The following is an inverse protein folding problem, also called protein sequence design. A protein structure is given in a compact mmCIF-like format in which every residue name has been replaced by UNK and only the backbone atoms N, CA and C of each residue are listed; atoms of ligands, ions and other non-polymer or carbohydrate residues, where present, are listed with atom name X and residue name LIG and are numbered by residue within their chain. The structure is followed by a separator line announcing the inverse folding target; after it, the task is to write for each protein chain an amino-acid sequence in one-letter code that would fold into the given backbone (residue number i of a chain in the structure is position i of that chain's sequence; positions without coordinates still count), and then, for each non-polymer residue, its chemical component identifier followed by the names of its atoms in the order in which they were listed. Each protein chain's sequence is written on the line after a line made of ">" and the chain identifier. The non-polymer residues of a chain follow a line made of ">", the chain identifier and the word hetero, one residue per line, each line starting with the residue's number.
data_IF_850282841496
#
_entry.id   IF_850282841496
#
_cell.length_a   1.000
_cell.length_b   1.000
_cell.length_c   1.000
_cell.angle_alpha   90.00
_cell.angle_beta   90.00
_cell.angle_gamma   90.00
#
_symmetry.space_group_name_H-M   'P 1'
#
loop_
_entity.id
_entity.type
_entity.pdbx_description
1 polymer ?
#
# COMPACT_ATOMS: atom_id res chain seq x y z
N UNK A 1 -23.02 32.82 -59.55
CA UNK A 1 -24.47 33.59 -58.72
C UNK A 1 -24.15 32.72 -57.11
N UNK A 2 -23.67 33.55 -56.76
CA UNK A 2 -23.64 33.33 -54.85
C UNK A 2 -25.10 33.11 -54.15
N UNK A 3 -25.44 31.70 -53.50
CA UNK A 3 -25.80 31.44 -52.91
C UNK A 3 -25.60 31.38 -51.40
N UNK A 4 -25.78 32.77 -51.20
CA UNK A 4 -25.82 32.73 -49.61
C UNK A 4 -27.23 33.08 -48.95
N UNK A 5 -28.19 31.86 -49.14
CA UNK A 5 -29.25 31.88 -48.83
C UNK A 5 -28.93 31.87 -47.05
N UNK A 6 -29.91 32.70 -46.78
CA UNK A 6 -29.86 32.77 -44.96
C UNK A 6 -30.71 30.96 -44.62
N UNK A 7 -30.08 30.12 -43.72
CA UNK A 7 -31.23 29.11 -43.12
C UNK A 7 -32.07 29.41 -43.22
N UNK A 8 -33.54 28.88 -43.54
CA UNK A 8 -34.88 29.13 -42.86
C UNK A 8 -35.44 29.10 -41.59
N UNK A 9 -35.98 30.06 -41.03
CA UNK A 9 -36.67 30.13 -39.59
C UNK A 9 -36.79 28.58 -38.92
N UNK A 10 -36.86 27.71 -39.50
CA UNK A 10 -37.85 25.95 -39.37
C UNK A 10 -36.85 25.60 -39.13
N UNK A 11 -35.10 25.70 -40.13
CA UNK A 11 -33.83 25.00 -39.69
C UNK A 11 -33.47 25.33 -38.09
N UNK A 12 -33.37 26.46 -38.50
CA UNK A 12 -32.50 27.49 -37.40
C UNK A 12 -33.50 26.47 -35.41
N UNK A 13 -34.42 26.40 -36.16
CA UNK A 13 -35.21 25.90 -34.33
C UNK A 13 -35.06 24.46 -34.22
N UNK A 14 -34.84 23.88 -35.17
CA UNK A 14 -34.36 22.21 -35.10
C UNK A 14 -33.09 21.80 -34.64
N UNK A 15 -32.26 22.48 -35.43
CA UNK A 15 -31.20 22.93 -34.70
C UNK A 15 -30.77 23.20 -33.11
N UNK A 16 -31.34 24.17 -32.78
CA UNK A 16 -31.38 24.76 -31.33
C UNK A 16 -32.24 23.66 -30.34
N UNK A 17 -33.00 22.98 -30.85
CA UNK A 17 -33.62 21.58 -30.27
C UNK A 17 -32.72 20.63 -30.16
N UNK A 18 -31.72 20.39 -30.96
CA UNK A 18 -30.78 19.26 -31.11
C UNK A 18 -29.70 19.62 -30.78
N UNK A 19 -29.25 21.10 -30.44
CA UNK A 19 -28.35 21.29 -29.48
C UNK A 19 -29.02 21.33 -27.95
N UNK A 20 -29.95 21.84 -27.31
CA UNK A 20 -31.00 22.01 -26.41
C UNK A 20 -30.99 19.99 -25.81
N UNK A 21 -30.99 19.48 -26.42
CA UNK A 21 -31.34 17.75 -26.31
C UNK A 21 -29.93 17.27 -26.14
N UNK A 22 -28.75 17.57 -26.66
CA UNK A 22 -27.41 17.66 -26.49
C UNK A 22 -26.75 17.94 -25.04
N UNK A 23 -27.25 19.07 -24.71
CA UNK A 23 -26.60 19.61 -23.48
C UNK A 23 -27.70 19.00 -22.72
N UNK A 24 -28.33 18.76 -22.34
CA UNK A 24 -29.44 17.58 -21.63
C UNK A 24 -28.63 16.47 -21.29
N UNK A 25 -28.60 15.86 -22.67
CA UNK A 25 -28.08 14.48 -22.22
C UNK A 25 -26.84 14.33 -21.67
N UNK A 26 -25.76 15.72 -22.14
CA UNK A 26 -24.57 15.89 -21.40
C UNK A 26 -24.79 16.09 -19.87
N UNK A 27 -25.47 16.48 -19.65
CA UNK A 27 -25.09 17.32 -18.21
C UNK A 27 -25.78 15.66 -17.25
N UNK A 28 -27.10 14.85 -17.80
CA UNK A 28 -27.54 13.58 -17.29
C UNK A 28 -26.09 12.78 -17.00
N UNK A 29 -24.94 12.52 -18.30
CA UNK A 29 -23.75 11.62 -17.99
C UNK A 29 -23.20 12.52 -17.59
N UNK A 30 -22.67 13.48 -17.58
CA UNK A 30 -22.09 14.27 -16.52
C UNK A 30 -22.09 14.28 -14.98
N UNK A 31 -23.87 14.33 -14.31
CA UNK A 31 -24.12 13.75 -12.95
C UNK A 31 -23.84 12.16 -12.83
N UNK A 32 -24.23 11.57 -13.92
CA UNK A 32 -23.56 10.10 -13.55
C UNK A 32 -22.05 9.93 -13.43
N UNK A 33 -21.29 10.23 -14.07
CA UNK A 33 -19.81 10.57 -13.64
C UNK A 33 -19.55 11.11 -12.32
N UNK A 34 -20.43 11.89 -11.79
CA UNK A 34 -19.62 12.61 -10.66
C UNK A 34 -20.24 11.63 -9.99
N UNK A 35 -22.03 11.00 -9.68
CA UNK A 35 -22.13 10.17 -9.00
C UNK A 35 -21.03 8.86 -9.09
N UNK A 36 -20.43 8.14 -10.17
CA UNK A 36 -19.34 7.25 -9.92
C UNK A 36 -18.34 7.49 -9.12
N UNK A 37 -18.24 8.14 -9.54
CA UNK A 37 -16.95 9.04 -8.95
C UNK A 37 -16.61 9.17 -7.55
N UNK A 38 -17.86 9.32 -6.83
CA UNK A 38 -18.12 9.42 -5.86
C UNK A 38 -18.05 8.17 -4.92
N UNK A 39 -18.93 6.95 -5.45
CA UNK A 39 -18.55 5.95 -5.21
C UNK A 39 -17.69 5.04 -4.90
N UNK A 40 -16.77 5.32 -6.17
CA UNK A 40 -15.16 4.90 -6.61
C UNK A 40 -14.40 5.27 -5.19
N UNK A 41 -14.41 6.83 -4.78
CA UNK A 41 -13.67 7.61 -4.12
C UNK A 41 -13.94 6.54 -2.88
N UNK A 42 -15.27 6.55 -2.59
CA UNK A 42 -15.70 5.74 -1.15
C UNK A 42 -15.44 4.77 -0.97
N UNK A 43 -15.37 3.81 -2.11
CA UNK A 43 -15.22 2.49 -1.88
C UNK A 43 -13.16 2.29 -1.76
N UNK A 44 -12.85 3.08 -2.85
CA UNK A 44 -11.32 3.23 -2.61
C UNK A 44 -10.63 3.44 -1.06
N UNK A 45 -11.43 4.29 -0.10
CA UNK A 45 -11.04 4.27 1.21
C UNK A 45 -11.49 3.41 1.91
N UNK A 46 -12.30 2.90 1.71
CA UNK A 46 -12.81 1.69 2.93
C UNK A 46 -11.74 0.31 2.24
N UNK A 47 -11.47 0.22 0.99
CA UNK A 47 -10.62 -0.65 0.84
C UNK A 47 -8.76 -0.44 1.63
N UNK A 48 -8.71 0.89 1.25
CA UNK A 48 -7.36 1.07 1.93
C UNK A 48 -7.43 1.32 3.81
N UNK A 49 -8.32 1.08 4.42
CA UNK A 49 -8.95 1.11 5.47
C UNK A 49 -9.04 -0.51 5.91
N UNK A 50 -9.50 -1.56 4.94
CA UNK A 50 -9.09 -2.98 5.21
C UNK A 50 -7.75 -3.25 5.16
N UNK A 51 -6.93 -3.01 3.87
CA UNK A 51 -5.92 -3.60 3.79
C UNK A 51 -4.64 -3.16 5.08
N UNK A 52 -5.05 -1.62 5.24
CA UNK A 52 -4.40 -1.13 6.44
C UNK A 52 -4.67 -2.48 8.04
N UNK A 53 -5.52 -2.21 8.38
CA UNK A 53 -6.45 -3.39 9.27
C UNK A 53 -5.87 -4.86 8.78
N UNK A 54 -5.80 -4.97 7.79
CA UNK A 54 -4.67 -7.02 6.82
C UNK A 54 -3.70 -6.74 8.11
N UNK A 55 -2.93 -5.51 7.30
CA UNK A 55 -1.19 -5.14 7.12
C UNK A 55 -1.06 -5.49 8.92
N UNK A 56 -1.73 -4.61 9.90
CA UNK A 56 -1.57 -4.54 11.59
C UNK A 56 -2.32 -6.47 11.69
N UNK A 57 -3.35 -7.11 11.69
CA UNK A 57 -2.94 -8.51 11.58
C UNK A 57 -2.38 -9.22 11.27
N UNK A 58 -1.48 -9.85 10.03
CA UNK A 58 -0.24 -10.10 9.57
C UNK A 58 0.58 -10.20 10.62
N UNK A 59 0.75 -8.81 10.97
CA UNK A 59 2.02 -8.41 11.50
C UNK A 59 1.87 -8.67 13.12
N UNK A 60 0.91 -8.54 13.35
CA UNK A 60 0.58 -9.21 15.13
C UNK A 60 0.27 -10.58 15.07
N UNK A 61 -0.08 -11.67 13.77
CA UNK A 61 0.20 -13.02 13.44
C UNK A 61 1.30 -13.53 12.90
N UNK A 62 2.20 -12.62 13.14
CA UNK A 62 3.62 -13.08 12.31
C UNK A 62 4.06 -13.79 13.59
N UNK A 63 4.52 -15.22 13.34
CA UNK A 63 4.96 -16.20 14.39
C UNK A 63 6.44 -16.21 15.07
N UNK A 64 6.99 -14.88 14.55
CA UNK A 64 8.29 -14.49 14.83
C UNK A 64 8.15 -13.85 16.00
N UNK A 65 6.48 -12.75 15.80
CA UNK A 65 6.51 -11.49 17.33
C UNK A 65 5.71 -12.60 18.54
N UNK A 66 5.45 -13.97 18.09
CA UNK A 66 4.97 -14.38 19.26
C UNK A 66 5.82 -15.29 19.89
N UNK A 67 7.20 -15.33 19.67
CA UNK A 67 8.05 -16.45 20.11
C UNK A 67 8.46 -15.56 21.15
N UNK A 68 8.94 -16.26 22.49
CA UNK A 68 9.26 -15.73 23.47
C UNK A 68 10.96 -15.86 23.00
N UNK A 69 11.58 -14.37 23.60
CA UNK A 69 12.78 -14.32 23.66
C UNK A 69 13.86 -15.08 23.94
N UNK A 70 13.67 -16.15 24.86
CA UNK A 70 14.08 -17.27 24.76
C UNK A 70 14.48 -18.35 23.84
N UNK A 71 13.37 -18.38 23.34
CA UNK A 71 13.51 -19.15 21.96
C UNK A 71 14.48 -18.73 20.80
N UNK A 72 14.03 -17.25 20.42
CA UNK A 72 14.78 -16.37 19.68
C UNK A 72 15.97 -16.22 20.04
N UNK A 73 16.80 -16.48 20.92
CA UNK A 73 18.13 -15.98 21.64
C UNK A 73 18.72 -17.88 20.99
N UNK A 74 17.73 -18.99 21.64
CA UNK A 74 18.52 -20.17 21.20
C UNK A 74 18.16 -20.14 18.96
N UNK A 75 17.64 -19.71 18.65
CA UNK A 75 17.59 -19.51 17.48
C UNK A 75 19.07 -19.60 16.75
N UNK A 76 19.13 -17.68 17.05
CA UNK A 76 19.80 -16.84 17.12
C UNK A 76 21.44 -17.71 17.74
N UNK A 77 21.99 -18.20 18.52
CA UNK A 77 22.76 -19.05 19.15
C UNK A 77 23.22 -20.66 17.84
N UNK A 78 22.40 -21.60 17.17
CA UNK A 78 21.90 -22.40 16.41
C UNK A 78 22.53 -22.04 15.20
N UNK A 79 22.42 -20.45 14.62
CA UNK A 79 22.47 -20.00 13.18
C UNK A 79 23.89 -19.96 13.33
N UNK A 80 24.79 -19.39 14.38
CA UNK A 80 26.09 -18.56 14.29
C UNK A 80 26.78 -20.28 14.82
N UNK A 81 26.13 -21.65 15.09
CA UNK A 81 26.97 -22.92 15.56
C UNK A 81 26.84 -23.56 14.15
N UNK A 82 25.81 -23.44 13.47
CA UNK A 82 25.84 -24.24 12.04
C UNK A 82 26.53 -23.24 10.79
N UNK A 83 26.85 -22.06 10.85
CA UNK A 83 27.42 -21.29 9.68
C UNK A 83 29.38 -21.50 10.30
N UNK A 84 29.98 -22.11 11.12
CA UNK A 84 31.39 -22.38 11.78
C UNK A 84 31.67 -21.12 12.08
N UNK A 85 30.73 -19.54 12.28
CA UNK A 85 31.07 -18.52 12.73
C UNK A 85 31.23 -18.88 14.67
N UNK A 86 31.50 -19.91 15.45
CA UNK A 86 32.15 -19.58 16.20
C UNK A 86 33.77 -19.31 16.97
N UNK A 87 33.73 -18.89 14.95
CA UNK A 87 35.58 -17.75 15.37
C UNK A 87 35.17 -16.52 15.68
N UNK A 88 35.97 -15.77 16.37
CA UNK A 88 35.59 -14.51 16.71
C UNK A 88 35.56 -13.43 15.78
N UNK A 89 34.43 -13.06 15.65
CA UNK A 89 33.72 -11.81 14.88
C UNK A 89 34.21 -10.65 15.58
N UNK A 90 34.45 -9.90 14.34
CA UNK A 90 34.63 -8.16 14.40
C UNK A 90 33.68 -7.15 15.34
N UNK A 91 33.53 -7.49 16.86
CA UNK A 91 32.50 -6.42 17.38
C UNK A 91 31.95 -5.27 16.60
N UNK A 92 32.99 -4.53 15.82
CA UNK A 92 32.90 -3.02 15.01
C UNK A 92 32.32 -3.36 13.55
N UNK A 93 32.01 -4.72 12.99
CA UNK A 93 31.56 -4.97 12.07
C UNK A 93 29.88 -5.38 11.72
N UNK A 94 28.89 -4.71 12.07
CA UNK A 94 27.81 -4.67 12.10
C UNK A 94 26.84 -4.94 11.02
N UNK A 95 27.77 -5.82 9.69
CA UNK A 95 27.33 -6.93 8.79
C UNK A 95 27.60 -8.25 9.10
N UNK A 96 28.50 -8.80 10.14
CA UNK A 96 28.40 -9.91 10.99
C UNK A 96 28.15 -10.55 12.60
N UNK A 97 27.94 -11.50 13.04
CA UNK A 97 27.91 -11.68 14.42
C UNK A 97 26.29 -11.21 14.71
N UNK A 98 25.89 -10.82 16.17
CA UNK A 98 24.90 -10.60 16.83
C UNK A 98 24.29 -9.45 15.88
N UNK A 99 25.27 -8.71 15.37
CA UNK A 99 24.44 -7.32 14.79
C UNK A 99 23.69 -7.74 13.84
N UNK A 100 23.90 -8.88 12.66
CA UNK A 100 23.18 -8.78 11.69
C UNK A 100 21.73 -9.20 11.79
N UNK A 101 21.77 -9.96 13.05
CA UNK A 101 20.08 -10.63 13.42
C UNK A 101 19.25 -9.29 14.03
N UNK A 102 19.88 -8.45 14.38
CA UNK A 102 19.62 -7.32 15.34
C UNK A 102 19.19 -6.28 13.89
N UNK A 103 19.29 -6.10 13.00
CA UNK A 103 18.87 -5.22 11.85
C UNK A 103 17.70 -5.81 11.32
N UNK A 104 17.11 -7.14 11.64
CA UNK A 104 15.64 -7.27 11.08
C UNK A 104 14.26 -6.83 12.02
N UNK A 105 14.12 -6.95 13.19
CA UNK A 105 13.49 -5.54 13.53
C UNK A 105 13.96 -5.13 14.85
N UNK A 106 13.16 -4.11 15.52
CA UNK A 106 13.14 -4.04 16.73
C UNK A 106 13.07 -4.41 18.05
N UNK A 107 12.39 -5.98 17.94
CA UNK A 107 11.93 -6.73 19.01
C UNK A 107 13.32 -7.70 18.74
N UNK A 108 14.19 -8.00 17.97
CA UNK A 108 15.26 -9.02 17.39
C UNK A 108 16.83 -8.13 18.46
N UNK A 109 16.49 -6.90 17.93
CA UNK A 109 17.29 -6.36 17.90
C UNK A 109 17.48 -6.13 20.10
N UNK A 110 16.10 -5.91 20.45
CA UNK A 110 16.16 -5.65 21.66
C UNK A 110 16.55 -7.30 22.60
N UNK A 111 16.55 -8.26 21.96
CA UNK A 111 16.75 -9.72 22.59
C UNK A 111 18.16 -9.48 22.42
N UNK A 112 19.05 -9.58 21.04
CA UNK A 112 20.79 -9.31 20.62
C UNK A 112 21.05 -8.11 22.09
N UNK A 113 20.78 -7.00 22.62
CA UNK A 113 21.19 -5.94 22.93
C UNK A 113 21.12 -6.97 24.90
N UNK A 114 19.96 -7.70 24.92
CA UNK A 114 19.46 -7.63 26.73
C UNK A 114 20.38 -9.00 26.95
N UNK A 115 20.69 -10.19 26.06
CA UNK A 115 21.58 -11.33 25.82
C UNK A 115 22.95 -11.33 25.61
N UNK A 116 23.72 -11.13 26.67
CA UNK A 116 25.09 -11.15 26.45
C UNK A 116 25.88 -12.43 25.94
N UNK A 117 25.25 -13.37 26.00
CA UNK A 117 25.22 -14.76 25.26
C UNK A 117 25.76 -14.94 23.69
N UNK A 118 24.95 -13.89 23.49
CA UNK A 118 25.33 -13.60 21.99
C UNK A 118 26.36 -13.15 21.17
N UNK A 119 26.95 -12.62 22.21
CA UNK A 119 28.66 -11.61 22.10
C UNK A 119 29.36 -12.68 22.30
#
# INVERSE_FOLDING_TARGET
>A
LRTNDLPGASDNHLLKESVQYIDDTLGVVQADIHHLSDILSRLKEKQKLLKDAQDVHKIILSPIRRLHPEILVQIFLATYSDLGERDAYDVFDVTSGPWLVGQVCSKWRAVVVSHSMLW
#
